data_IF_665003186762
#
_entry.id   IF_665003186762
#
_cell.length_a   1.000
_cell.length_b   1.000
_cell.length_c   1.000
_cell.angle_alpha   90.00
_cell.angle_beta   90.00
_cell.angle_gamma   90.00
#
_symmetry.space_group_name_H-M   'P 1'
#
loop_
_entity.id
_entity.type
_entity.pdbx_description
1 polymer ?
#
# COMPACT_ATOMS: atom_id res chain seq x y z
N UNK A 1 30.40 -53.90 40.05
CA UNK A 1 29.84 -54.52 39.10
C UNK A 1 28.50 -54.60 38.62
N UNK A 2 27.84 -53.45 38.12
CA UNK A 2 26.09 -53.14 37.78
C UNK A 2 26.25 -53.05 36.50
N UNK A 3 25.34 -53.93 35.77
CA UNK A 3 24.91 -54.01 34.19
C UNK A 3 23.66 -52.93 34.32
N UNK A 4 23.97 -51.76 33.56
CA UNK A 4 22.78 -50.88 32.73
C UNK A 4 21.92 -52.04 31.56
N UNK A 5 20.76 -51.97 31.82
CA UNK A 5 20.03 -53.12 30.61
C UNK A 5 19.30 -50.68 29.69
N UNK A 6 19.66 -51.78 28.66
CA UNK A 6 18.95 -50.81 27.24
C UNK A 6 17.56 -51.13 27.08
N UNK A 7 16.74 -50.39 27.19
CA UNK A 7 15.24 -50.41 26.83
C UNK A 7 15.46 -50.45 25.13
N UNK A 8 15.19 -51.13 24.30
CA UNK A 8 14.33 -50.94 23.10
C UNK A 8 12.84 -50.68 22.69
N UNK A 9 12.64 -49.61 21.63
CA UNK A 9 11.67 -49.29 21.27
C UNK A 9 10.90 -50.89 20.69
N UNK A 10 9.27 -50.51 20.97
CA UNK A 10 8.08 -51.10 20.13
C UNK A 10 8.41 -51.15 18.74
N UNK A 11 8.59 -51.69 17.60
CA UNK A 11 8.05 -51.73 16.04
C UNK A 11 6.47 -52.22 16.42
N UNK A 12 5.70 -51.16 16.11
CA UNK A 12 4.22 -51.12 15.49
C UNK A 12 4.15 -52.11 14.60
N UNK A 13 3.31 -53.09 14.97
CA UNK A 13 2.80 -54.12 13.64
C UNK A 13 1.74 -53.49 12.32
N UNK A 14 1.92 -54.44 10.99
CA UNK A 14 1.54 -53.84 9.78
C UNK A 14 0.12 -53.57 9.65
N UNK A 15 -0.51 -54.01 10.69
CA UNK A 15 -2.33 -53.98 10.71
C UNK A 15 -2.93 -52.70 10.54
N UNK A 16 -2.55 -51.43 11.17
CA UNK A 16 -3.23 -50.01 11.90
C UNK A 16 -2.94 -49.07 10.32
N UNK A 17 -2.23 -49.48 9.30
CA UNK A 17 -2.06 -48.45 7.72
C UNK A 17 -3.37 -48.22 7.40
N UNK A 18 -3.54 -49.42 6.95
CA UNK A 18 -4.66 -49.56 6.01
C UNK A 18 -6.32 -48.83 6.83
N UNK A 19 -6.76 -49.00 7.57
CA UNK A 19 -7.96 -48.32 8.03
C UNK A 19 -7.88 -46.85 7.92
N UNK A 20 -6.15 -46.16 7.75
CA UNK A 20 -6.99 -44.52 8.54
C UNK A 20 -6.70 -43.92 6.79
N UNK A 21 -6.75 -44.60 6.06
CA UNK A 21 -6.27 -44.51 4.59
C UNK A 21 -7.77 -44.54 3.96
N UNK A 22 -8.49 -45.51 4.36
CA UNK A 22 -10.19 -45.35 3.70
C UNK A 22 -10.78 -44.10 4.33
N UNK A 23 -10.24 -44.28 5.36
CA UNK A 23 -11.57 -43.02 5.90
C UNK A 23 -11.18 -41.58 5.65
N UNK A 24 -10.28 -41.33 5.69
CA UNK A 24 -9.67 -40.27 4.79
C UNK A 24 -9.93 -39.79 3.49
N UNK A 25 -10.11 -40.59 2.65
CA UNK A 25 -10.52 -40.75 1.02
C UNK A 25 -12.03 -40.63 1.22
N UNK A 26 -12.94 -41.39 2.29
CA UNK A 26 -14.05 -41.58 2.16
C UNK A 26 -14.87 -40.05 2.80
N UNK A 27 -14.06 -39.13 3.64
CA UNK A 27 -14.89 -37.74 3.79
C UNK A 27 -13.73 -36.73 2.58
N UNK A 28 -13.48 -37.08 1.82
CA UNK A 28 -12.88 -36.29 0.54
C UNK A 28 -14.05 -36.45 -0.50
N UNK A 29 -14.89 -37.09 -0.68
CA UNK A 29 -16.27 -37.34 -1.53
C UNK A 29 -17.77 -37.33 -0.98
N UNK A 30 -17.60 -37.15 0.41
CA UNK A 30 -19.07 -36.41 0.80
C UNK A 30 -18.88 -34.44 0.72
N UNK A 31 -18.06 -33.63 0.32
CA UNK A 31 -17.75 -32.58 0.52
C UNK A 31 -17.79 -31.91 -1.11
N UNK A 32 -17.54 -32.75 -1.87
CA UNK A 32 -18.45 -32.53 -3.46
C UNK A 32 -19.79 -32.43 -3.80
N UNK A 33 -20.44 -32.65 -3.00
CA UNK A 33 -22.13 -32.14 -3.17
C UNK A 33 -22.67 -31.01 -2.85
N UNK A 34 -21.73 -29.83 -2.19
CA UNK A 34 -21.73 -28.44 -1.57
C UNK A 34 -21.37 -27.44 -3.10
N UNK A 35 -21.43 -27.86 -4.12
CA UNK A 35 -20.83 -26.84 -5.10
C UNK A 35 -22.38 -26.41 -5.92
N UNK A 36 -22.90 -24.93 -5.49
CA UNK A 36 -23.25 -24.62 -6.43
C UNK A 36 -23.53 -24.62 -7.53
N UNK A 37 -24.44 -25.28 -8.08
CA UNK A 37 -24.82 -25.53 -9.85
C UNK A 37 -24.97 -23.99 -10.37
N UNK A 38 -24.17 -24.11 -11.77
CA UNK A 38 -23.98 -23.17 -12.07
C UNK A 38 -25.40 -22.57 -13.59
N UNK A 39 -26.24 -22.62 -12.85
CA UNK A 39 -27.62 -21.97 -13.40
C UNK A 39 -28.17 -21.10 -12.45
N UNK A 40 -27.61 -20.37 -12.64
CA UNK A 40 -28.57 -18.93 -12.59
C UNK A 40 -28.66 -18.10 -13.49
N UNK A 41 -29.75 -17.95 -14.02
CA UNK A 41 -30.30 -16.73 -15.15
C UNK A 41 -29.71 -15.57 -14.89
N UNK A 42 -29.34 -15.25 -16.04
CA UNK A 42 -28.48 -13.67 -16.16
C UNK A 42 -29.68 -12.83 -15.63
N UNK A 43 -29.70 -12.44 -14.11
CA UNK A 43 -30.14 -11.09 -13.77
C UNK A 43 -30.22 -10.10 -15.00
N UNK A 44 -31.26 -10.01 -15.94
CA UNK A 44 -31.01 -8.91 -17.05
C UNK A 44 -31.17 -7.10 -16.14
N UNK A 45 -29.93 -6.75 -15.71
CA UNK A 45 -29.43 -5.78 -15.68
C UNK A 45 -30.35 -4.25 -16.20
N UNK A 46 -31.48 -4.27 -16.10
CA UNK A 46 -32.07 -3.08 -16.46
C UNK A 46 -31.05 -1.57 -16.59
N UNK A 47 -30.82 -1.08 -17.81
CA UNK A 47 -30.00 0.18 -17.45
C UNK A 47 -30.25 0.89 -16.89
N UNK A 48 -29.36 1.35 -15.71
CA UNK A 48 -29.60 2.66 -15.65
C UNK A 48 -28.70 3.63 -16.18
N UNK A 49 -29.66 4.62 -16.54
CA UNK A 49 -29.39 5.36 -17.27
C UNK A 49 -28.02 6.17 -17.24
N UNK A 50 -26.91 5.30 -18.54
CA UNK A 50 -25.51 5.97 -18.27
C UNK A 50 -25.64 7.59 -18.45
N UNK A 51 -25.34 8.23 -17.38
CA UNK A 51 -24.05 9.34 -17.30
C UNK A 51 -22.67 9.04 -17.79
N UNK A 52 -22.16 9.18 -18.88
CA UNK A 52 -21.28 8.77 -19.37
C UNK A 52 -20.06 9.65 -19.48
N UNK A 53 -19.35 9.58 -18.57
CA UNK A 53 -18.21 10.18 -18.06
C UNK A 53 -16.93 9.94 -18.60
N UNK A 54 -16.10 10.66 -19.55
CA UNK A 54 -14.55 10.25 -20.05
C UNK A 54 -13.45 10.01 -19.04
N UNK A 55 -12.62 9.35 -18.69
CA UNK A 55 -11.47 9.11 -17.82
C UNK A 55 -10.56 9.64 -18.92
N UNK A 56 -9.97 10.61 -18.08
CA UNK A 56 -8.26 11.28 -18.80
C UNK A 56 -7.32 10.43 -18.51
N UNK A 57 -6.19 10.98 -18.49
CA UNK A 57 -4.85 11.08 -18.21
C UNK A 57 -4.50 11.58 -16.78
N UNK A 58 -4.79 12.98 -16.77
CA UNK A 58 -4.35 13.76 -15.52
C UNK A 58 -5.13 13.40 -14.16
N UNK A 59 -4.52 13.36 -13.04
CA UNK A 59 -5.16 13.39 -11.57
C UNK A 59 -6.45 14.65 -11.10
N UNK A 60 -7.22 14.28 -10.77
CA UNK A 60 -8.10 15.74 -9.72
C UNK A 60 -7.03 16.54 -8.96
N UNK A 61 -7.12 17.74 -9.56
CA UNK A 61 -6.54 18.71 -8.21
C UNK A 61 -6.89 18.49 -6.93
N UNK A 62 -6.53 19.02 -6.12
CA UNK A 62 -6.93 18.98 -4.51
C UNK A 62 -8.69 19.58 -4.22
N UNK A 63 -9.31 18.77 -3.74
CA UNK A 63 -10.72 19.48 -3.14
C UNK A 63 -10.42 20.51 -2.07
N UNK A 64 -11.69 21.14 -1.61
CA UNK A 64 -11.76 21.67 -0.46
C UNK A 64 -11.85 21.17 0.62
N UNK A 65 -12.07 21.51 1.79
CA UNK A 65 -12.21 21.10 3.13
C UNK A 65 -13.70 22.05 3.84
N UNK A 66 -15.10 21.22 3.00
CA UNK A 66 -16.07 22.00 3.52
C UNK A 66 -16.40 21.91 4.56
N UNK A 67 -17.84 22.12 5.06
CA UNK A 67 -18.27 22.00 6.33
C UNK A 67 -18.52 20.82 6.72
N UNK A 68 -19.09 19.36 5.94
CA UNK A 68 -19.04 18.41 6.30
C UNK A 68 -18.09 17.95 6.60
N UNK A 69 -17.04 17.47 5.70
CA UNK A 69 -15.57 17.36 5.85
C UNK A 69 -14.74 17.66 7.67
N UNK A 70 -15.39 19.15 7.44
CA UNK A 70 -14.64 20.15 9.00
C UNK A 70 -15.20 19.36 10.27
N UNK A 71 -16.59 18.94 9.80
CA UNK A 71 -17.44 18.36 10.93
C UNK A 71 -17.30 16.73 11.18
N UNK A 72 -17.05 15.77 10.14
CA UNK A 72 -16.09 14.70 10.52
C UNK A 72 -14.72 14.81 11.13
N UNK A 73 -14.05 15.91 10.43
CA UNK A 73 -12.31 15.91 11.35
C UNK A 73 -12.49 16.32 12.66
N UNK A 74 -13.25 17.01 12.84
CA UNK A 74 -13.62 17.52 14.62
C UNK A 74 -14.32 15.93 15.22
N UNK A 75 -15.10 15.58 15.04
CA UNK A 75 -15.93 14.41 15.58
C UNK A 75 -14.40 13.37 15.34
N UNK A 76 -13.93 12.77 15.01
CA UNK A 76 -12.51 11.78 14.85
C UNK A 76 -11.79 12.69 16.02
N UNK A 77 -10.92 13.89 16.39
CA UNK A 77 -10.10 14.18 17.09
C UNK A 77 -11.16 14.80 17.96
N UNK A 78 -12.65 14.94 18.02
CA UNK A 78 -12.93 14.56 19.96
C UNK A 78 -13.16 13.39 20.35
N UNK A 79 -13.04 12.53 19.39
CA UNK A 79 -13.10 11.21 20.30
C UNK A 79 -11.19 10.77 20.69
N UNK A 80 -10.51 11.96 20.76
CA UNK A 80 -8.75 11.91 20.96
C UNK A 80 -9.01 11.55 22.92
N UNK A 81 -8.28 10.31 23.25
CA UNK A 81 -8.12 10.79 24.66
C UNK A 81 -7.37 11.45 25.22
N UNK A 82 -7.92 12.10 26.22
CA UNK A 82 -6.81 13.28 27.08
C UNK A 82 -5.68 12.39 27.66
N UNK A 83 -5.12 11.42 27.44
CA UNK A 83 -3.99 10.74 28.06
C UNK A 83 -4.10 8.60 27.41
N UNK A 84 -3.04 8.70 26.62
CA UNK A 84 -2.94 7.58 26.57
C UNK A 84 -1.96 6.97 27.88
N UNK A 85 -2.66 6.38 28.90
CA UNK A 85 -2.33 5.09 29.95
C UNK A 85 -1.07 4.63 29.51
N UNK A 86 -0.17 4.23 30.50
CA UNK A 86 1.59 3.48 30.39
C UNK A 86 0.50 1.92 30.50
N UNK A 87 -0.36 2.00 31.43
CA UNK A 87 -1.39 0.17 31.05
C UNK A 87 -2.50 -0.09 29.73
N UNK A 88 -2.35 0.74 28.65
CA UNK A 88 -3.34 0.80 27.50
C UNK A 88 -2.54 -0.34 26.99
N UNK A 89 -3.48 -1.40 26.63
CA UNK A 89 -2.77 -2.78 25.64
C UNK A 89 -2.43 -2.26 23.92
N UNK A 90 -2.33 -3.38 23.50
CA UNK A 90 -1.56 -2.72 21.78
C UNK A 90 -3.12 -2.64 21.14
N UNK A 91 -3.89 -3.25 21.65
CA UNK A 91 -5.31 -3.20 21.02
C UNK A 91 -6.43 -1.90 21.58
N UNK A 92 -5.85 -1.46 22.47
CA UNK A 92 -6.39 -0.24 23.29
C UNK A 92 -5.36 0.91 22.53
N UNK A 93 -4.29 1.03 22.53
CA UNK A 93 -3.70 1.95 21.81
C UNK A 93 -3.77 1.94 20.54
N UNK A 94 -4.29 0.73 19.77
CA UNK A 94 -4.71 0.76 17.87
C UNK A 94 -6.04 1.74 17.56
N UNK A 95 -7.32 1.06 18.99
CA UNK A 95 -8.08 1.54 18.97
C UNK A 95 -8.07 3.46 19.36
N UNK A 96 -7.44 4.10 20.16
CA UNK A 96 -6.99 5.46 20.17
C UNK A 96 -6.40 6.11 18.91
N UNK A 97 -5.29 5.35 18.79
CA UNK A 97 -4.37 6.36 17.52
C UNK A 97 -5.05 6.02 16.11
N UNK A 98 -5.64 5.01 15.94
CA UNK A 98 -5.52 4.42 14.32
C UNK A 98 -7.51 5.02 14.01
N UNK A 99 -7.83 5.52 14.54
CA UNK A 99 -9.57 5.93 14.61
C UNK A 99 -9.18 6.71 13.05
N UNK A 100 -11.17 6.45 12.44
CA UNK A 100 -11.34 6.49 11.00
C UNK A 100 -12.16 7.51 10.86
N UNK A 101 -12.16 8.86 9.71
CA UNK A 101 -13.04 9.24 9.07
C UNK A 101 -13.56 8.91 7.98
N UNK A 102 -15.12 9.59 7.88
CA UNK A 102 -15.62 9.07 6.52
C UNK A 102 -15.84 10.18 5.56
N UNK A 103 -15.12 10.24 4.33
CA UNK A 103 -15.72 10.97 3.79
C UNK A 103 -16.26 10.61 1.96
N UNK A 104 -17.80 11.66 2.12
CA UNK A 104 -18.31 11.15 1.37
C UNK A 104 -18.37 9.02 1.07
N UNK A 105 -19.02 8.50 2.19
CA UNK A 105 -18.78 7.20 1.87
C UNK A 105 -17.21 6.72 1.93
N UNK A 106 -16.18 7.30 1.87
CA UNK A 106 -15.02 6.40 1.76
C UNK A 106 -14.21 6.31 3.08
N UNK A 107 -13.69 5.41 3.92
CA UNK A 107 -13.06 5.67 5.08
C UNK A 107 -11.64 6.14 4.81
N UNK A 108 -10.67 6.97 5.52
CA UNK A 108 -9.63 6.92 5.93
C UNK A 108 -9.30 6.97 7.09
N UNK A 109 -8.47 6.34 7.74
CA UNK A 109 -7.92 6.17 9.05
C UNK A 109 -6.73 6.41 9.25
N UNK A 110 -6.64 7.02 9.97
CA UNK A 110 -4.72 7.77 10.49
C UNK A 110 -3.72 6.45 10.76
N UNK A 111 -2.60 7.19 9.93
CA UNK A 111 -1.83 6.34 10.01
C UNK A 111 -0.96 5.27 9.12
N UNK A 112 -2.86 4.99 8.53
CA UNK A 112 -3.03 3.98 7.46
C UNK A 112 -3.16 4.49 6.02
N UNK A 113 -3.82 5.70 6.06
CA UNK A 113 -4.65 5.82 4.78
C UNK A 113 -6.13 5.13 4.24
N UNK A 114 -6.28 5.75 2.91
CA UNK A 114 -7.73 5.50 2.34
C UNK A 114 -7.50 3.85 2.33
N UNK A 115 -8.89 3.09 2.68
CA UNK A 115 -9.34 1.88 2.96
C UNK A 115 -10.50 1.01 2.65
N UNK A 116 -10.90 0.32 2.33
CA UNK A 116 -12.35 -0.40 2.56
C UNK A 116 -12.39 -1.51 3.57
N UNK A 117 -11.04 -1.70 4.26
CA UNK A 117 -11.98 -2.52 5.53
C UNK A 117 -12.15 -1.75 6.83
N UNK A 118 -12.72 -2.13 7.86
CA UNK A 118 -13.63 -1.53 8.26
C UNK A 118 -12.63 -0.77 10.00
N UNK A 119 -13.12 0.30 10.35
CA UNK A 119 -12.39 0.38 11.43
C UNK A 119 -11.84 -0.56 12.65
N UNK A 120 -12.95 -1.77 12.80
CA UNK A 120 -12.30 -2.23 13.81
C UNK A 120 -11.09 -3.03 13.38
N UNK A 121 -11.50 -3.52 11.39
CA UNK A 121 -10.39 -4.20 11.13
C UNK A 121 -9.10 -4.02 11.32
N UNK A 122 -9.36 -2.35 10.79
CA UNK A 122 -7.46 -2.01 10.96
C UNK A 122 -7.46 -2.10 11.75
N UNK A 123 -7.46 -1.93 13.18
CA UNK A 123 -7.46 -1.20 14.62
C UNK A 123 -6.54 -2.85 15.01
N UNK A 124 -7.52 -4.06 14.57
CA UNK A 124 -7.10 -5.03 15.10
C UNK A 124 -5.86 -5.72 14.30
N UNK A 125 -5.85 -5.29 13.02
CA UNK A 125 -4.49 -5.80 12.15
C UNK A 125 -3.53 -5.25 12.75
N UNK A 126 -3.42 -4.17 12.96
CA UNK A 126 -2.31 -3.37 13.51
C UNK A 126 -2.03 -3.47 14.64
N UNK A 127 -3.16 -3.83 15.94
CA UNK A 127 -2.74 -4.60 17.07
C UNK A 127 -2.11 -6.06 17.51
N UNK A 128 -2.63 -6.62 16.03
CA UNK A 128 -1.77 -8.43 16.29
C UNK A 128 -0.73 -7.76 15.41
N UNK A 129 -0.53 -7.02 14.28
CA UNK A 129 1.32 -6.99 13.74
C UNK A 129 1.94 -6.46 14.92
N UNK A 130 1.44 -5.48 15.90
CA UNK A 130 2.73 -4.74 16.83
C UNK A 130 2.73 -5.53 17.71
N UNK A 131 1.71 -6.75 18.16
CA UNK A 131 2.40 -7.74 19.22
C UNK A 131 2.95 -9.20 18.82
N UNK A 132 3.35 -9.20 17.43
CA UNK A 132 4.19 -10.14 16.75
C UNK A 132 5.52 -9.39 17.72
N UNK A 133 6.28 -10.87 17.84
CA UNK A 133 7.72 -10.35 18.38
C UNK A 133 8.51 -10.65 17.16
N UNK A 134 9.32 -9.72 16.64
CA UNK A 134 9.97 -9.48 15.28
C UNK A 134 11.19 -10.99 15.97
N UNK A 135 11.37 -11.99 15.48
CA UNK A 135 12.57 -12.68 15.25
C UNK A 135 13.46 -11.69 15.13
N UNK A 136 14.61 -11.92 14.93
CA UNK A 136 16.07 -10.91 14.61
C UNK A 136 16.25 -10.90 13.28
N UNK A 137 15.42 -10.01 12.96
CA UNK A 137 15.02 -9.68 11.65
C UNK A 137 15.91 -8.39 10.74
N UNK A 138 16.15 -8.26 10.17
CA UNK A 138 17.28 -6.96 9.72
C UNK A 138 16.03 -5.87 9.84
N UNK A 139 16.25 -4.90 10.28
CA UNK A 139 15.31 -3.57 10.32
C UNK A 139 15.55 -2.83 9.24
N UNK A 140 14.93 -2.72 8.17
CA UNK A 140 15.77 -2.01 6.66
C UNK A 140 15.13 -0.53 6.80
N UNK A 141 13.82 -0.07 7.48
CA UNK A 141 13.54 1.42 8.33
C UNK A 141 12.29 1.77 7.59
N UNK A 142 11.83 1.50 7.69
CA UNK A 142 9.94 1.38 7.33
C UNK A 142 9.57 1.61 9.08
N UNK A 143 8.67 2.12 9.22
CA UNK A 143 7.81 2.38 10.65
C UNK A 143 6.83 1.27 11.18
N UNK A 144 7.06 0.22 11.75
CA UNK A 144 6.26 -1.00 12.51
C UNK A 144 5.15 -0.02 12.95
N UNK A 145 3.79 -0.96 12.60
CA UNK A 145 3.18 -1.03 13.88
C UNK A 145 2.95 -0.35 15.24
N UNK A 146 3.75 -1.15 15.76
CA UNK A 146 4.36 -1.31 17.16
C UNK A 146 5.05 0.47 17.28
N UNK A 147 6.24 0.88 16.57
CA UNK A 147 6.56 2.45 16.97
C UNK A 147 6.06 2.78 16.20
N UNK A 148 5.34 2.99 15.52
CA UNK A 148 3.99 4.05 15.00
C UNK A 148 3.01 4.32 16.14
N UNK A 149 2.13 3.46 16.72
CA UNK A 149 1.32 3.25 17.97
C UNK A 149 2.76 4.36 19.03
N UNK A 150 3.54 3.84 19.52
CA UNK A 150 4.55 3.88 20.63
C UNK A 150 4.95 5.61 20.02
N UNK A 151 5.60 5.80 19.01
CA UNK A 151 5.60 7.15 18.68
C UNK A 151 4.32 8.15 18.75
N UNK A 152 2.86 7.68 18.34
CA UNK A 152 2.09 9.04 18.21
C UNK A 152 1.24 8.79 19.95
N UNK A 153 1.86 7.71 20.35
CA UNK A 153 1.39 7.59 21.96
C UNK A 153 2.45 8.91 22.48
N UNK A 154 3.51 8.98 22.15
CA UNK A 154 4.71 9.96 23.09
C UNK A 154 4.37 11.29 22.65
N UNK A 155 3.63 11.63 21.60
CA UNK A 155 3.51 12.86 21.44
C UNK A 155 2.46 13.71 22.02
N UNK A 156 3.07 15.09 22.78
CA UNK A 156 1.91 16.06 23.70
C UNK A 156 0.33 16.13 22.92
N UNK A 157 -0.55 15.94 23.45
CA UNK A 157 -1.56 15.98 22.93
C UNK A 157 -1.97 17.08 22.18
N UNK A 158 -1.79 17.86 21.86
CA UNK A 158 -1.63 19.44 21.39
C UNK A 158 -1.24 19.11 19.66
N UNK A 159 0.15 18.10 20.08
CA UNK A 159 0.95 18.32 18.95
C UNK A 159 0.15 17.06 17.90
N UNK A 160 -0.16 15.90 18.83
CA UNK A 160 -1.04 14.70 18.25
C UNK A 160 -2.46 15.53 17.25
N UNK A 161 -2.48 16.30 18.03
CA UNK A 161 -4.42 16.66 17.42
C UNK A 161 -4.28 17.60 15.84
N UNK A 162 -3.12 18.16 16.18
CA UNK A 162 -2.57 19.25 15.11
C UNK A 162 -1.89 17.98 14.02
N UNK A 163 -1.34 17.11 14.33
CA UNK A 163 -0.72 16.37 12.81
C UNK A 163 -2.12 15.24 12.98
N UNK A 164 -2.57 14.75 13.72
CA UNK A 164 -3.64 14.32 13.28
C UNK A 164 -4.74 15.12 12.24
N UNK A 165 -5.19 16.43 12.70
CA UNK A 165 -5.92 17.50 12.16
C UNK A 165 -4.97 17.70 10.28
N UNK A 166 -3.94 17.87 10.53
CA UNK A 166 -3.45 18.18 8.93
C UNK A 166 -3.28 16.62 8.11
N UNK A 167 -3.33 15.38 8.59
CA UNK A 167 -3.68 13.90 8.14
C UNK A 167 -4.95 14.02 7.39
N UNK A 168 -6.04 14.52 8.19
CA UNK A 168 -7.43 13.73 7.82
C UNK A 168 -7.48 15.44 6.71
N UNK A 169 -7.10 16.66 7.17
CA UNK A 169 -7.53 17.62 5.91
C UNK A 169 -6.84 17.37 4.58
N UNK A 170 -5.44 16.38 4.85
CA UNK A 170 -4.66 16.24 3.38
C UNK A 170 -5.98 14.96 2.92
N UNK A 171 -6.54 14.31 3.87
CA UNK A 171 -7.01 13.17 3.26
C UNK A 171 -8.84 13.86 2.33
N UNK A 172 -9.45 14.70 3.53
CA UNK A 172 -10.70 15.21 2.68
C UNK A 172 -10.69 15.87 1.64
N UNK A 173 -9.27 16.42 1.12
CA UNK A 173 -8.76 17.47 -0.46
C UNK A 173 -8.61 16.12 -0.75
N UNK A 174 -8.17 15.21 -1.00
CA UNK A 174 -7.89 14.19 -1.81
C UNK A 174 -9.08 12.84 -2.16
N UNK A 175 -10.33 12.93 -1.36
CA UNK A 175 -11.73 12.34 -1.90
C UNK A 175 -12.21 12.19 -2.89
N UNK A 176 -11.81 13.45 -4.23
CA UNK A 176 -12.32 13.00 -5.57
C UNK A 176 -10.77 12.10 -6.27
N UNK A 177 -9.82 11.91 -6.07
CA UNK A 177 -8.73 11.20 -6.25
C UNK A 177 -9.00 9.53 -5.81
N UNK A 178 -9.47 9.51 -4.70
CA UNK A 178 -9.74 8.37 -4.00
C UNK A 178 -10.77 7.78 -5.03
N UNK A 179 -12.04 8.36 -4.95
CA UNK A 179 -13.27 7.83 -5.70
C UNK A 179 -13.07 7.25 -7.23
N UNK A 180 -12.49 8.66 -8.09
CA UNK A 180 -12.03 8.44 -9.07
C UNK A 180 -10.72 7.09 -9.07
N UNK A 181 -9.81 6.81 -8.23
CA UNK A 181 -9.26 5.95 -8.71
C UNK A 181 -10.12 4.10 -8.34
N UNK A 182 -11.14 4.58 -7.56
CA UNK A 182 -11.76 3.08 -7.51
C UNK A 182 -12.91 2.85 -8.68
N UNK A 183 -13.58 4.04 -9.13
CA UNK A 183 -14.12 4.00 -10.23
C UNK A 183 -12.88 3.24 -11.87
N UNK A 184 -11.97 3.83 -11.95
CA UNK A 184 -10.97 3.59 -12.72
C UNK A 184 -10.57 2.07 -12.75
N UNK A 185 -9.56 1.91 -11.57
CA UNK A 185 -9.20 0.40 -11.07
C UNK A 185 -10.12 -0.55 -10.71
N UNK A 186 -11.17 -0.57 -9.26
CA UNK A 186 -12.11 -1.27 -8.79
C UNK A 186 -13.13 -1.53 -9.84
N UNK A 187 -13.79 -0.54 -10.52
CA UNK A 187 -14.77 -0.53 -11.48
C UNK A 187 -16.11 -0.50 -10.26
N UNK A 188 -15.52 0.34 -9.79
CA UNK A 188 -17.04 1.06 -8.78
C UNK A 188 -17.73 2.30 -9.25
N UNK A 189 -18.89 2.59 -9.20
CA UNK A 189 -19.58 3.59 -10.18
C UNK A 189 -19.64 4.41 -8.94
N UNK A 190 -19.70 5.89 -9.78
CA UNK A 190 -19.11 6.84 -9.15
C UNK A 190 -20.21 7.65 -8.72
N UNK A 191 -20.76 7.91 -7.38
CA UNK A 191 -21.75 8.69 -6.69
C UNK A 191 -22.39 9.38 -7.41
N UNK A 192 -23.92 9.51 -7.11
CA UNK A 192 -24.92 10.76 -8.12
C UNK A 192 -24.44 11.48 -7.89
N UNK A 193 -24.07 12.40 -8.95
CA UNK A 193 -23.76 13.78 -8.48
C UNK A 193 -22.83 14.36 -8.50
N UNK A 194 -21.45 13.14 -8.57
CA UNK A 194 -19.99 13.32 -8.19
C UNK A 194 -19.26 14.72 -8.47
N UNK A 195 -19.49 14.69 -10.18
CA UNK A 195 -18.28 15.34 -10.79
C UNK A 195 -18.86 17.06 -10.58
N UNK A 196 -20.55 17.10 -10.52
CA UNK A 196 -20.94 18.51 -9.82
C UNK A 196 -20.36 19.11 -8.66
N UNK A 197 -20.08 17.75 -7.77
CA UNK A 197 -19.45 18.49 -6.26
C UNK A 197 -18.11 18.52 -6.25
N UNK A 198 -17.49 17.69 -7.10
CA UNK A 198 -15.91 17.67 -7.27
C UNK A 198 -15.83 18.50 -8.52
N UNK A 199 -15.71 19.80 -9.06
CA UNK A 199 -15.21 20.52 -10.25
C UNK A 199 -13.66 20.00 -10.53
N UNK A 200 -12.91 19.72 -9.65
CA UNK A 200 -11.37 19.59 -9.63
C UNK A 200 -11.74 17.83 -10.11
N UNK A 201 -12.68 16.93 -10.27
CA UNK A 201 -11.92 16.24 -10.96
C UNK A 201 -12.61 16.11 -12.60
N UNK A 202 -13.40 17.40 -12.64
CA UNK A 202 -13.84 17.86 -14.07
C UNK A 202 -12.45 18.31 -15.00
N UNK A 203 -11.83 18.97 -14.52
CA UNK A 203 -10.66 19.40 -15.23
C UNK A 203 -9.63 18.75 -15.93
N UNK A 204 -9.93 17.07 -15.00
CA UNK A 204 -8.94 15.84 -15.42
C UNK A 204 -9.99 15.43 -17.00
N UNK A 205 -11.47 15.64 -16.74
CA UNK A 205 -11.92 14.82 -17.89
C UNK A 205 -12.43 15.95 -18.77
N UNK A 206 -12.08 17.28 -18.75
CA UNK A 206 -12.64 18.17 -19.81
C UNK A 206 -11.12 18.31 -20.80
N UNK A 207 -9.79 18.47 -20.19
CA UNK A 207 -8.47 18.45 -21.49
C UNK A 207 -7.75 17.51 -22.20
N UNK A 208 -8.80 17.35 -23.05
CA UNK A 208 -8.30 16.81 -24.54
C UNK A 208 -9.59 16.80 -25.42
N UNK A 209 -9.04 18.10 -26.68
CA UNK A 209 -9.54 17.56 -27.65
C UNK A 209 -11.29 17.86 -28.21
N UNK A 210 -11.79 18.31 -29.14
CA UNK A 210 -12.50 18.96 -29.78
C UNK A 210 -12.59 18.25 -30.74
N UNK A 211 -13.00 16.75 -31.02
CA UNK A 211 -13.44 15.68 -32.31
C UNK A 211 -14.61 15.04 -31.15
N UNK A 212 -15.82 15.18 -32.63
CA UNK A 212 -17.13 14.29 -32.18
C UNK A 212 -16.64 12.64 -32.30
N UNK A 213 -15.90 11.89 -31.67
CA UNK A 213 -16.09 10.85 -30.94
C UNK A 213 -15.59 10.35 -29.48
N UNK A 214 -16.44 11.16 -28.86
CA UNK A 214 -16.36 10.91 -27.62
C UNK A 214 -17.28 10.52 -26.87
N UNK A 215 -18.24 8.89 -27.24
CA UNK A 215 -19.09 8.24 -26.98
C UNK A 215 -18.24 7.56 -26.02
N UNK A 216 -18.95 7.31 -24.40
CA UNK A 216 -18.27 6.22 -23.56
C UNK A 216 -16.96 6.39 -23.43
N UNK A 217 -16.03 7.10 -22.83
CA UNK A 217 -14.50 6.43 -22.51
C UNK A 217 -14.34 5.30 -21.40
N UNK A 218 -14.47 4.20 -21.65
CA UNK A 218 -14.70 3.02 -20.67
C UNK A 218 -13.28 2.96 -20.47
N UNK A 219 -13.23 2.51 -18.75
CA UNK A 219 -12.15 2.97 -17.88
C UNK A 219 -11.13 2.00 -18.36
N UNK A 220 -10.03 2.71 -18.75
CA UNK A 220 -8.72 1.51 -19.32
C UNK A 220 -8.75 0.42 -18.58
N UNK A 221 -8.34 -0.68 -19.37
CA UNK A 221 -7.42 -1.93 -19.13
C UNK A 221 -6.17 -2.44 -19.09
N UNK A 222 -5.56 -3.48 -18.82
CA UNK A 222 -4.15 -3.42 -18.67
C UNK A 222 -3.54 -3.68 -20.30
N UNK A 223 -4.76 -3.64 -21.45
CA UNK A 223 -4.30 -4.04 -22.50
C UNK A 223 -4.32 -2.80 -23.33
N UNK A 224 -5.01 -1.92 -22.75
CA UNK A 224 -4.51 -0.38 -23.14
C UNK A 224 -3.06 0.47 -23.37
N UNK A 225 -3.11 0.18 -22.33
CA UNK A 225 -1.20 0.76 -22.07
C UNK A 225 -0.34 0.46 -22.65
N UNK A 226 1.36 0.96 -23.01
CA UNK A 226 2.28 0.45 -24.05
C UNK A 226 2.49 -0.88 -23.02
N UNK A 227 3.53 -1.57 -23.93
CA UNK A 227 4.33 -2.74 -23.25
C UNK A 227 4.60 -2.33 -22.28
N UNK A 228 5.77 -1.49 -22.57
CA UNK A 228 6.84 -0.71 -21.01
C UNK A 228 6.28 0.43 -21.14
N UNK A 229 6.65 1.16 -19.81
CA UNK A 229 6.74 2.46 -19.38
C UNK A 229 7.57 2.59 -18.13
N UNK A 230 8.04 3.67 -17.99
CA UNK A 230 9.05 4.08 -17.03
C UNK A 230 8.95 5.53 -16.79
N UNK A 231 9.52 6.11 -15.20
CA UNK A 231 9.23 7.14 -14.91
C UNK A 231 11.20 7.04 -14.36
N UNK A 232 11.61 8.06 -13.80
CA UNK A 232 12.82 8.41 -13.17
C UNK A 232 13.88 8.17 -14.16
N UNK A 233 15.28 8.41 -14.04
CA UNK A 233 16.50 8.00 -14.66
C UNK A 233 17.09 6.96 -13.41
N UNK A 234 17.42 5.78 -14.42
CA UNK A 234 18.23 4.91 -13.60
C UNK A 234 19.59 5.33 -12.76
N UNK A 235 20.10 6.42 -13.36
CA UNK A 235 21.30 7.36 -12.67
C UNK A 235 21.22 7.88 -11.30
N UNK A 236 19.38 7.78 -11.10
CA UNK A 236 19.39 8.75 -10.21
C UNK A 236 18.59 8.00 -9.04
N UNK A 237 19.76 7.52 -8.44
CA UNK A 237 19.75 5.91 -7.10
C UNK A 237 20.55 6.12 -6.15
N UNK A 238 20.37 5.24 -4.78
CA UNK A 238 21.03 5.65 -4.36
C UNK A 238 20.57 4.29 -3.32
N UNK A 239 21.85 3.56 -2.56
CA UNK A 239 21.81 3.10 -1.45
C UNK A 239 20.95 3.51 -0.01
N UNK A 240 20.98 3.22 1.05
CA UNK A 240 20.47 3.51 1.96
C UNK A 240 21.57 3.82 2.58
N UNK A 241 22.09 4.75 3.58
CA UNK A 241 23.60 4.50 4.34
C UNK A 241 23.36 4.05 6.27
N UNK A 242 22.37 4.39 6.14
CA UNK A 242 22.14 3.30 7.87
C UNK A 242 20.81 2.60 7.72
N UNK A 243 21.10 1.09 8.08
CA UNK A 243 19.72 -0.19 8.22
C UNK A 243 18.44 0.24 8.23
N UNK A 244 18.09 1.46 8.63
CA UNK A 244 16.81 1.79 9.25
C UNK A 244 15.98 3.22 8.43
N UNK A 245 17.60 3.16 7.21
CA UNK A 245 17.05 4.50 6.82
C UNK A 245 16.37 4.35 5.40
N UNK A 246 15.75 3.21 5.37
CA UNK A 246 15.10 2.76 3.55
C UNK A 246 14.24 3.73 2.82
N UNK A 247 13.81 4.75 3.61
CA UNK A 247 12.49 6.13 3.78
C UNK A 247 13.04 7.17 3.12
N UNK A 248 14.51 7.77 3.84
CA UNK A 248 15.29 8.93 3.50
C UNK A 248 16.16 8.56 2.34
N UNK A 249 16.23 6.91 2.20
CA UNK A 249 16.80 6.82 0.72
C UNK A 249 15.85 6.91 -0.80
N UNK A 250 14.62 6.16 -0.40
CA UNK A 250 13.52 6.35 -0.92
C UNK A 250 13.35 7.77 -1.51
N UNK A 251 13.22 8.08 -0.64
CA UNK A 251 12.80 10.36 -0.51
C UNK A 251 13.73 10.82 -1.52
N UNK A 252 14.97 10.43 -0.82
CA UNK A 252 16.10 10.76 -2.22
C UNK A 252 15.89 10.58 -3.73
N UNK A 253 15.49 9.57 -4.19
CA UNK A 253 15.40 9.44 -5.04
C UNK A 253 14.18 9.35 -6.16
N UNK A 254 12.52 9.77 -5.59
CA UNK A 254 12.10 10.53 -5.60
C UNK A 254 12.26 11.88 -5.75
N UNK A 255 13.01 12.91 -5.31
CA UNK A 255 13.18 14.01 -4.83
C UNK A 255 14.44 14.73 -6.20
N UNK A 256 15.31 13.69 -6.28
CA UNK A 256 16.21 13.81 -6.77
C UNK A 256 15.80 13.77 -8.82
N UNK A 257 14.90 12.59 -8.40
CA UNK A 257 14.07 12.50 -10.03
C UNK A 257 13.56 13.62 -10.22
N UNK A 258 12.75 14.09 -9.23
CA UNK A 258 12.02 15.40 -9.72
C UNK A 258 12.71 17.13 -9.88
N UNK A 259 13.88 17.09 -8.69
CA UNK A 259 14.12 18.46 -8.66
C UNK A 259 15.79 18.90 -9.56
N UNK A 260 16.17 17.27 -9.39
CA UNK A 260 17.24 17.38 -10.62
C UNK A 260 18.85 17.29 -9.36
N UNK A 261 18.30 17.18 -8.42
CA UNK A 261 19.29 17.65 -7.30
C UNK A 261 19.31 16.98 -6.25
N UNK A 262 20.20 15.91 -5.86
CA UNK A 262 20.57 15.26 -4.78
C UNK A 262 20.63 15.93 -3.24
N UNK A 263 19.80 15.65 -2.69
CA UNK A 263 20.05 15.95 -1.32
C UNK A 263 20.31 15.13 -0.41
N UNK A 264 21.05 15.10 0.76
CA UNK A 264 21.58 14.18 1.26
C UNK A 264 20.56 13.52 2.35
N UNK A 265 20.71 11.81 2.52
CA UNK A 265 19.44 11.26 3.16
C UNK A 265 19.09 11.63 4.99
N UNK A 266 20.50 12.36 5.57
CA UNK A 266 20.71 12.94 6.74
C UNK A 266 18.99 14.61 6.61
N UNK A 267 19.19 14.74 5.68
CA UNK A 267 18.14 16.05 4.93
C UNK A 267 16.87 15.18 4.81
N UNK A 268 16.31 14.71 4.31
CA UNK A 268 15.49 13.73 4.63
C UNK A 268 14.81 12.94 5.49
N UNK A 269 15.74 12.56 6.39
CA UNK A 269 15.39 11.83 7.57
C UNK A 269 14.82 12.88 8.63
N UNK A 270 15.25 14.02 8.62
CA UNK A 270 14.46 15.46 9.30
C UNK A 270 13.64 15.85 8.82
N UNK A 271 13.25 15.59 7.56
CA UNK A 271 11.96 15.94 6.72
C UNK A 271 10.85 14.83 7.03
N UNK A 272 11.30 13.71 7.14
CA UNK A 272 10.31 12.30 7.34
C UNK A 272 10.26 12.44 9.24
N UNK A 273 11.09 12.79 9.58
CA UNK A 273 10.82 12.35 11.04
C UNK A 273 11.16 10.99 11.00
N UNK A 274 12.14 10.80 10.44
CA UNK A 274 13.05 9.25 10.50
C UNK A 274 13.88 9.08 11.67
N UNK A 275 13.13 8.08 12.93
CA UNK A 275 13.92 7.85 13.78
C UNK A 275 15.04 6.53 13.64
N UNK A 276 15.43 5.83 14.60
CA UNK A 276 15.91 4.23 14.55
C UNK A 276 15.18 3.28 14.12
N UNK A 277 13.77 3.93 14.59
CA UNK A 277 12.45 3.12 14.09
C UNK A 277 12.15 3.24 12.71
N UNK A 278 12.32 3.84 12.01
CA UNK A 278 12.04 4.09 10.53
C UNK A 278 11.37 5.26 10.37
N UNK A 279 10.61 5.52 9.02
CA UNK A 279 9.10 6.20 8.85
C UNK A 279 8.03 5.80 8.57
N UNK A 280 7.38 6.59 8.69
CA UNK A 280 5.85 6.31 8.31
C UNK A 280 5.53 6.62 7.08
N UNK A 281 4.58 5.93 6.10
CA UNK A 281 4.40 5.88 5.06
C UNK A 281 3.64 7.30 4.72
N UNK A 282 2.64 7.63 6.22
CA UNK A 282 1.85 9.13 5.64
C UNK A 282 2.46 10.15 5.53
N UNK A 283 4.21 9.98 5.96
CA UNK A 283 5.37 11.07 6.23
C UNK A 283 6.12 11.03 4.87
N UNK A 284 6.03 9.69 4.41
CA UNK A 284 6.76 9.38 2.49
C UNK A 284 5.59 9.95 1.63
N UNK A 285 4.38 10.39 1.78
CA UNK A 285 3.58 10.76 1.10
C UNK A 285 3.31 12.45 1.69
N UNK A 286 3.52 12.67 2.50
CA UNK A 286 3.39 14.52 3.02
C UNK A 286 4.37 15.08 2.41
N UNK A 287 6.09 14.23 2.48
CA UNK A 287 7.08 14.74 1.81
C UNK A 287 7.31 14.62 0.36
N UNK A 288 6.15 13.25 -0.13
CA UNK A 288 6.46 13.72 -1.58
C UNK A 288 5.25 15.26 -2.40
N UNK A 289 4.25 15.21 -1.41
CA UNK A 289 3.38 16.57 -1.77
C UNK A 289 3.92 17.78 -1.73
N UNK A 290 5.03 18.07 -0.39
CA UNK A 290 5.43 19.22 -0.44
C UNK A 290 6.91 19.31 -0.92
N UNK A 291 7.82 18.49 -1.22
CA UNK A 291 8.99 18.76 -1.66
C UNK A 291 9.20 18.17 -3.45
N UNK A 292 8.13 18.14 -4.24
CA UNK A 292 8.39 17.76 -5.49
C UNK A 292 6.95 18.19 -5.98
N UNK A 293 6.74 18.17 -7.41
CA UNK A 293 5.66 18.46 -8.30
C UNK A 293 4.76 17.74 -8.67
N UNK A 294 5.07 16.10 -8.55
CA UNK A 294 4.46 14.80 -8.40
C UNK A 294 3.15 15.05 -8.18
N UNK A 295 2.95 15.79 -7.28
CA UNK A 295 1.17 16.33 -6.79
C UNK A 295 0.86 16.65 -7.23
N UNK A 296 1.03 17.55 -8.50
CA UNK A 296 0.12 18.36 -9.60
C UNK A 296 -0.47 17.92 -10.53
N UNK A 297 -1.78 18.36 -10.98
CA UNK A 297 -3.72 17.71 -11.49
C UNK A 297 -2.08 17.00 -13.21
N UNK A 298 -1.01 17.88 -13.42
CA UNK A 298 -0.70 17.82 -15.00
C UNK A 298 0.30 16.62 -14.55
N UNK A 299 0.26 15.54 -13.25
CA UNK A 299 0.64 14.37 -12.95
C UNK A 299 0.19 13.39 -12.47
N UNK A 300 0.65 13.19 -11.14
CA UNK A 300 -0.20 12.20 -10.54
C UNK A 300 -1.59 12.95 -8.83
N UNK A 301 -1.44 13.99 -9.50
CA UNK A 301 -2.43 15.12 -7.99
C UNK A 301 -1.96 14.85 -6.72
N UNK A 302 -2.27 15.09 -5.66
CA UNK A 302 -2.46 14.97 -4.50
C UNK A 302 -1.72 13.61 -4.08
N UNK A 303 -0.63 13.32 -3.74
CA UNK A 303 -0.17 11.78 -3.08
C UNK A 303 -0.81 11.80 -2.00
N UNK A 304 -1.86 9.92 -1.79
CA UNK A 304 -2.29 9.27 -0.98
C UNK A 304 -1.41 8.04 -0.24
N UNK A 305 -1.74 7.90 0.41
CA UNK A 305 -1.64 6.23 1.44
C UNK A 305 -3.07 5.42 0.85
N UNK A 306 -2.97 4.48 0.29
CA UNK A 306 -3.44 3.53 -0.33
C UNK A 306 -3.69 2.02 -0.09
N UNK A 307 -5.00 1.78 0.85
CA UNK A 307 -4.76 0.32 1.29
C UNK A 307 -5.41 -0.46 0.05
N UNK A 308 -4.13 -1.65 -0.26
CA UNK A 308 -4.22 -2.60 -0.92
C UNK A 308 -4.46 -4.12 -0.84
N UNK A 309 -5.09 -4.15 0.82
CA UNK A 309 -5.77 -5.59 1.51
C UNK A 309 -6.71 -6.50 0.35
N UNK A 310 -7.57 -5.25 -0.16
CA UNK A 310 -8.97 -6.51 -1.23
C UNK A 310 -8.65 -6.12 -2.67
N UNK A 311 -7.16 -5.34 -2.95
CA UNK A 311 -6.69 -5.38 -4.21
C UNK A 311 -6.10 -6.78 -4.78
N UNK A 312 -6.46 -7.53 -5.88
CA UNK A 312 -6.10 -8.17 -6.45
C UNK A 312 -5.23 -8.08 -7.77
N UNK A 313 -4.44 -8.93 -7.94
CA UNK A 313 -2.97 -9.00 -8.66
C UNK A 313 -3.59 -7.63 -9.73
N UNK A 314 -4.26 -7.94 -10.88
CA UNK A 314 -4.98 -7.02 -11.79
C UNK A 314 -5.21 -5.60 -11.47
N UNK A 315 -5.96 -5.62 -10.27
CA UNK A 315 -6.32 -4.03 -10.04
C UNK A 315 -5.23 -3.58 -9.73
N UNK A 316 -3.79 -4.11 -8.40
CA UNK A 316 -2.82 -3.59 -8.32
C UNK A 316 -1.69 -3.50 -9.60
N UNK A 317 -1.92 -4.27 -10.69
CA UNK A 317 -0.54 -4.06 -11.86
C UNK A 317 -1.34 -2.72 -12.87
N UNK A 318 -3.05 -2.79 -12.57
CA UNK A 318 -3.61 -2.01 -13.53
C UNK A 318 -3.44 0.05 -12.77
N UNK A 319 -3.70 -0.14 -11.72
CA UNK A 319 -3.17 0.80 -10.59
C UNK A 319 -1.33 1.40 -11.03
N UNK A 320 -0.83 0.53 -11.02
CA UNK A 320 0.87 0.55 -11.21
C UNK A 320 1.19 0.89 -12.74
N UNK A 321 0.45 0.65 -13.88
CA UNK A 321 0.23 0.78 -15.25
C UNK A 321 0.07 2.51 -15.65
N UNK A 322 -1.47 2.81 -14.68
CA UNK A 322 -1.87 3.95 -15.06
C UNK A 322 -0.97 5.33 -14.09
N UNK A 323 0.22 5.02 -13.31
CA UNK A 323 0.62 5.95 -12.22
C UNK A 323 1.78 6.25 -12.88
N UNK A 324 2.43 4.93 -13.57
CA UNK A 324 3.47 4.94 -14.61
C UNK A 324 3.59 6.01 -15.58
N UNK A 325 2.08 5.50 -16.47
CA UNK A 325 2.21 6.04 -18.07
C UNK A 325 1.11 7.15 -17.89
N UNK A 326 -0.02 7.35 -17.44
CA UNK A 326 -1.01 8.59 -17.50
C UNK A 326 -0.17 9.78 -16.34
N UNK A 327 -0.27 9.13 -15.72
CA UNK A 327 0.44 10.51 -14.33
C UNK A 327 1.87 10.71 -14.82
N UNK A 328 2.59 9.60 -15.36
CA UNK A 328 4.16 9.63 -15.13
C UNK A 328 4.62 10.02 -14.29
N UNK A 329 4.55 9.68 -13.19
CA UNK A 329 5.07 10.46 -11.38
C UNK A 329 5.58 8.73 -11.00
N UNK A 330 6.37 8.72 -9.99
CA UNK A 330 6.86 7.49 -9.47
C UNK A 330 5.88 7.06 -8.35
N UNK A 331 6.05 5.49 -7.80
CA UNK A 331 5.37 5.11 -6.84
C UNK A 331 6.30 5.17 -5.06
N UNK A 332 5.45 4.97 -4.09
CA UNK A 332 6.38 4.70 -2.62
C UNK A 332 5.77 3.12 -2.65
N UNK A 333 6.47 2.22 -2.95
CA UNK A 333 6.10 0.85 -2.57
C UNK A 333 6.53 0.47 -1.32
N UNK A 334 5.47 -0.11 -0.56
CA UNK A 334 5.69 -0.89 0.80
C UNK A 334 5.98 -2.09 0.86
N UNK A 335 6.78 -2.68 0.32
CA UNK A 335 7.53 -4.54 0.70
C UNK A 335 7.17 -4.58 2.12
N UNK A 336 7.16 -6.35 2.43
CA UNK A 336 8.13 -6.83 3.15
C UNK A 336 9.53 -7.62 2.36
N UNK A 337 10.38 -7.30 2.84
CA UNK A 337 11.86 -7.90 1.88
C UNK A 337 12.11 -9.47 2.32
N UNK A 338 11.02 -10.11 1.94
CA UNK A 338 11.44 -11.78 1.90
C UNK A 338 11.68 -12.23 0.91
N UNK A 339 12.71 -13.61 0.89
CA UNK A 339 13.53 -14.09 0.19
C UNK A 339 12.35 -14.75 -0.81
N UNK A 340 11.76 -15.46 -0.56
CA UNK A 340 10.16 -15.51 -1.10
C UNK A 340 9.76 -14.51 -2.50
N UNK A 341 9.80 -13.50 -1.89
CA UNK A 341 9.40 -12.55 -3.03
C UNK A 341 10.65 -11.71 -3.92
N UNK A 342 12.25 -11.38 -2.80
CA UNK A 342 13.33 -11.27 -3.65
C UNK A 342 14.68 -12.23 -2.88
N UNK A 343 14.14 -13.15 -4.35
CA UNK A 343 15.20 -13.54 -4.22
C UNK A 343 17.17 -13.55 -4.26
N UNK A 344 17.15 -12.41 -4.70
CA UNK A 344 18.34 -11.80 -4.51
C UNK A 344 18.55 -11.31 -2.81
N UNK A 345 17.82 -11.44 -1.90
CA UNK A 345 18.16 -11.45 -0.47
C UNK A 345 18.90 -12.31 -0.05
N UNK A 346 19.78 -12.47 0.59
CA UNK A 346 20.56 -12.86 1.32
C UNK A 346 19.87 -13.47 3.10
N UNK A 347 19.21 -12.64 3.42
CA UNK A 347 18.48 -12.40 4.25
C UNK A 347 17.36 -11.98 4.35
N UNK A 348 15.99 -12.60 4.96
CA UNK A 348 14.92 -11.57 5.33
C UNK A 348 14.60 -10.99 6.10
N UNK A 349 14.19 -9.93 5.76
CA UNK A 349 14.46 -8.85 6.26
C UNK A 349 12.79 -8.15 6.72
N UNK A 350 12.56 -6.71 7.58
CA UNK A 350 11.44 -5.91 7.88
C UNK A 350 10.64 -5.04 6.39
N UNK A 351 9.44 -4.93 6.89
CA UNK A 351 8.96 -3.76 6.04
C UNK A 351 9.91 -2.74 5.26
N UNK A 352 9.97 -2.62 4.50
CA UNK A 352 10.44 -1.47 3.17
C UNK A 352 9.80 -0.21 2.26
N UNK A 353 10.89 0.39 1.99
CA UNK A 353 10.31 1.21 0.77
C UNK A 353 11.36 1.25 -0.26
N UNK A 354 10.74 1.26 -1.58
CA UNK A 354 11.16 1.12 -2.81
C UNK A 354 10.44 1.79 -3.37
N UNK A 355 11.15 3.04 -4.69
CA UNK A 355 10.47 3.77 -5.71
C UNK A 355 10.02 3.13 -6.52
N UNK A 356 8.66 2.68 -7.20
CA UNK A 356 8.01 1.93 -8.33
C UNK A 356 8.32 3.12 -9.19
N UNK A 357 8.84 2.78 -10.06
CA UNK A 357 9.36 3.69 -11.50
C UNK A 357 9.18 2.93 -12.76
N UNK A 358 8.29 1.40 -13.20
CA UNK A 358 7.97 1.36 -14.20
C UNK A 358 7.19 -0.11 -14.44
N UNK A 359 7.01 -0.50 -15.58
CA UNK A 359 6.94 -1.90 -15.70
C UNK A 359 6.97 -2.31 -17.08
N UNK A 360 6.94 -3.67 -17.33
CA UNK A 360 6.99 -4.44 -19.34
C UNK A 360 5.74 -5.57 -18.47
N UNK A 361 5.05 -5.58 -19.72
CA UNK A 361 3.73 -6.65 -19.91
C UNK A 361 4.35 -8.20 -20.07
N UNK A 362 5.62 -8.20 -20.74
CA UNK A 362 6.36 -9.27 -21.36
C UNK A 362 5.70 -10.68 -22.09
N UNK A 363 4.27 -10.11 -22.93
CA UNK A 363 3.52 -10.76 -23.40
C UNK A 363 2.64 -11.80 -22.84
N UNK A 364 3.36 -13.18 -22.87
CA UNK A 364 2.91 -14.62 -22.06
C UNK A 364 3.51 -14.21 -21.19
N UNK A 365 4.23 -14.07 -20.67
CA UNK A 365 5.47 -13.87 -19.47
C UNK A 365 4.65 -13.14 -18.47
N UNK A 366 4.68 -13.75 -17.42
CA UNK A 366 4.22 -12.79 -16.07
C UNK A 366 5.17 -11.35 -16.23
N UNK A 367 4.26 -10.24 -16.04
CA UNK A 367 4.75 -8.75 -16.31
C UNK A 367 5.53 -8.52 -15.29
N UNK A 368 6.54 -7.48 -15.85
CA UNK A 368 7.82 -7.27 -14.62
C UNK A 368 7.32 -5.78 -14.08
N UNK A 369 7.51 -5.09 -12.53
CA UNK A 369 8.03 -3.94 -12.61
C UNK A 369 9.32 -3.66 -12.12
N UNK A 370 9.29 -2.33 -12.91
CA UNK A 370 10.50 -1.63 -12.22
C UNK A 370 10.99 -0.53 -10.74
N UNK A 371 11.51 -0.86 -9.98
CA UNK A 371 12.07 -0.20 -9.21
C UNK A 371 13.66 0.08 -8.61
N UNK A 372 13.52 1.38 -7.54
CA UNK A 372 15.04 1.72 -6.98
C UNK A 372 15.10 0.89 -5.71
N UNK A 373 16.01 -0.32 -5.34
CA UNK A 373 16.28 -0.89 -4.05
C UNK A 373 17.38 -0.15 -3.47
N UNK A 374 17.02 0.30 -2.40
CA UNK A 374 17.49 1.25 -1.48
C UNK A 374 18.53 0.09 -0.60
N UNK A 375 18.03 -0.98 -0.33
CA UNK A 375 19.05 -1.78 0.53
C UNK A 375 19.50 -2.76 -0.01
N UNK A 376 20.85 -2.96 0.60
CA UNK A 376 22.22 -3.18 0.11
C UNK A 376 23.12 -3.64 1.70
N UNK A 377 22.90 -4.78 1.45
CA UNK A 377 23.12 -6.02 2.79
C UNK A 377 24.70 -5.90 2.85
N UNK A 378 25.25 -5.95 1.63
CA UNK A 378 26.67 -6.06 1.37
C UNK A 378 27.28 -4.55 2.03
N UNK A 379 26.38 -3.71 2.00
CA UNK A 379 26.85 -2.63 3.01
C UNK A 379 26.91 -2.25 4.05
N UNK A 380 26.35 -3.52 4.89
CA UNK A 380 25.74 -3.18 6.15
C UNK A 380 26.53 -4.45 6.83
N UNK A 381 26.67 -5.87 6.21
CA UNK A 381 28.11 -7.06 6.25
C UNK A 381 28.62 -7.01 4.55
N UNK A 382 29.74 -7.05 4.65
CA UNK A 382 30.77 -6.85 3.55
C UNK A 382 30.54 -8.47 3.39
N UNK A 383 30.40 -9.59 3.74
CA UNK A 383 30.09 -10.72 3.26
C UNK A 383 29.21 -11.65 2.19
N UNK A 384 28.34 -10.06 2.59
CA UNK A 384 26.67 -10.69 1.67
C UNK A 384 26.85 -10.30 0.14
N UNK A 385 26.15 -10.49 -0.59
CA UNK A 385 26.35 -10.18 -2.18
C UNK A 385 25.71 -8.76 -2.33
N UNK A 386 26.31 -7.86 -3.45
CA UNK A 386 25.74 -6.73 -3.87
C UNK A 386 24.24 -6.94 -4.52
N UNK A 387 23.47 -5.94 -3.84
CA UNK A 387 22.21 -5.64 -4.88
C UNK A 387 21.79 -4.60 -5.88
N UNK A 388 21.64 -5.16 -6.95
CA UNK A 388 21.21 -3.75 -8.19
C UNK A 388 20.11 -2.77 -7.32
N UNK A 389 20.90 -1.38 -7.48
CA UNK A 389 20.12 -0.77 -6.85
C UNK A 389 18.97 -0.40 -8.00
N UNK A 390 19.02 -1.01 -9.54
CA UNK A 390 17.89 -0.68 -10.51
C UNK A 390 17.07 -2.61 -10.32
N UNK A 391 15.95 -2.79 -9.83
CA UNK A 391 16.03 -3.79 -9.90
C UNK A 391 14.29 -3.83 -11.60
N UNK A 392 14.43 -5.19 -12.05
CA UNK A 392 13.55 -5.43 -12.98
C UNK A 392 12.79 -7.27 -12.30
N UNK A 393 11.79 -7.29 -11.60
CA UNK A 393 11.25 -8.28 -11.45
C UNK A 393 9.97 -8.32 -11.48
N UNK A 394 9.12 -9.68 -11.07
CA UNK A 394 8.28 -10.39 -11.22
C UNK A 394 6.83 -9.59 -10.66
N UNK A 395 6.09 -9.04 -11.45
CA UNK A 395 4.91 -7.85 -10.38
C UNK A 395 4.07 -8.25 -9.60
N UNK A 396 4.01 -9.91 -10.20
CA UNK A 396 3.31 -10.75 -9.10
C UNK A 396 3.76 -10.51 -7.46
N UNK A 397 5.44 -11.16 -7.84
CA UNK A 397 5.71 -11.66 -6.59
C UNK A 397 6.18 -9.92 -5.64
N UNK A 398 5.97 -8.77 -6.57
CA UNK A 398 6.07 -7.59 -5.97
C UNK A 398 4.70 -7.28 -5.12
N UNK A 399 3.69 -7.57 -6.43
CA UNK A 399 2.83 -7.33 -5.17
C UNK A 399 2.06 -8.06 -4.17
N UNK A 400 2.67 -9.66 -4.33
CA UNK A 400 2.42 -10.45 -3.03
C UNK A 400 3.62 -9.93 -1.77
N UNK A 401 4.10 -9.39 -2.05
CA UNK A 401 5.42 -8.36 -1.11
C UNK A 401 4.25 -7.72 -0.40
N UNK A 402 4.14 -6.23 -1.08
CA UNK A 402 2.96 -5.51 -0.89
C UNK A 402 1.67 -5.68 0.07
N UNK A 403 1.01 -7.09 -0.52
CA UNK A 403 0.18 -7.54 0.66
C UNK A 403 0.67 -8.31 1.49
N UNK A 404 1.73 -9.14 1.51
CA UNK A 404 2.57 -9.39 2.77
C UNK A 404 2.90 -8.33 3.92
N UNK A 405 3.03 -7.13 3.32
CA UNK A 405 3.47 -6.08 4.55
C UNK A 405 2.40 -6.05 5.38
N UNK A 406 2.44 -5.51 6.79
CA UNK A 406 1.67 -5.53 8.04
C UNK A 406 0.28 -4.42 7.61
N UNK A 407 0.97 -3.00 6.93
CA UNK A 407 0.09 -1.86 6.59
C UNK A 407 -0.59 -2.40 5.26
N UNK A 408 -0.07 -3.46 4.08
CA UNK A 408 -0.88 -3.82 3.32
C UNK A 408 -1.20 -2.49 2.45
N UNK A 409 -0.36 -1.12 2.47
CA UNK A 409 -0.44 0.14 1.63
C UNK A 409 0.14 0.25 0.52
N UNK A 410 0.02 1.25 -0.23
CA UNK A 410 1.03 2.50 -1.29
C UNK A 410 1.03 3.53 -1.22
N UNK A 411 1.84 4.31 -1.55
CA UNK A 411 1.88 5.61 -1.74
C UNK A 411 1.87 6.11 -3.42
N UNK A 412 0.47 6.63 -3.79
CA UNK A 412 0.38 6.82 -5.46
C UNK A 412 -0.79 8.31 -5.20
#
# INVERSE_FOLDING_TARGET
>A
MSRNRLHLPLRPTPGTLVAAAVVALALVVTMATFLPDGRHRDGALTPATEQEYAATSGAPGPGTVDAAARAEIDRVLADSPDGTSARTTLAGQAAQLMRCAEFEGQRYCLGRGWTQAEESEVQARAAASASRRTTATETTGDLSDADFLAQRAALDPAEREAAERAELEAAARSVAKVVLLRHQVLGEPLPAGFLERHPEARATTTAQTTSARQAAARPKLIRDYPRRSTVLLPRRTSEQVRSYWCGPATMQMITWGWSHRQRSQKHWARRLGTTTSGSAISEMVRVVNQDTGWDRDSRAGRYVVLDISDYGYKKWLLLTMRHIEDYRAPMVYHPILLKRFYPYLDDDASGHFQVGRGYDKRGRKPADVGYFEPWNQQRFDPSEPYINRVQWRSAYRSFRANQAHPHQNIGV
#
